data_IF_278832810785
#
_entry.id   IF_278832810785
#
_cell.length_a   1.000
_cell.length_b   1.000
_cell.length_c   1.000
_cell.angle_alpha   90.00
_cell.angle_beta   90.00
_cell.angle_gamma   90.00
#
_symmetry.space_group_name_H-M   'P 1'
#
loop_
_entity.id
_entity.type
_entity.pdbx_description
1 polymer ?
#
# COMPACT_ATOMS: atom_id res chain seq x y z
N UNK A 1 -7.98 -14.05 -12.23
CA UNK A 1 -6.19 -13.77 -12.54
C UNK A 1 -4.90 -14.67 -12.23
N UNK A 2 -4.91 -13.70 -11.07
CA UNK A 2 -3.35 -14.20 -10.04
C UNK A 2 -3.14 -15.63 -10.35
N UNK A 3 -4.12 -16.31 -9.80
CA UNK A 3 -4.46 -18.11 -9.68
C UNK A 3 -3.71 -18.14 -11.22
N UNK A 4 -4.76 -18.13 -12.31
CA UNK A 4 -3.88 -18.44 -13.68
C UNK A 4 -2.69 -18.03 -14.07
N UNK A 5 -2.41 -16.91 -14.03
CA UNK A 5 -1.28 -16.07 -14.64
C UNK A 5 0.15 -17.16 -13.50
N UNK A 6 -0.11 -17.10 -12.28
CA UNK A 6 0.99 -17.91 -11.43
C UNK A 6 1.01 -19.47 -11.78
N UNK A 7 -0.10 -19.73 -12.46
CA UNK A 7 -0.06 -21.66 -12.97
C UNK A 7 0.40 -21.74 -13.96
N UNK A 8 0.52 -21.09 -15.10
CA UNK A 8 1.49 -20.68 -16.71
C UNK A 8 3.14 -20.46 -16.07
N UNK A 9 3.53 -19.47 -14.84
CA UNK A 9 4.59 -19.45 -15.03
C UNK A 9 5.31 -19.93 -13.93
N UNK A 10 4.62 -20.65 -13.21
CA UNK A 10 5.38 -21.50 -11.88
C UNK A 10 5.29 -23.26 -12.61
N UNK A 11 4.73 -23.57 -13.19
CA UNK A 11 4.62 -25.10 -13.85
C UNK A 11 4.97 -24.92 -15.49
N UNK A 12 4.83 -24.09 -16.29
CA UNK A 12 5.04 -23.83 -17.32
C UNK A 12 6.68 -23.33 -17.94
N UNK A 13 6.93 -22.54 -16.72
CA UNK A 13 8.27 -21.81 -16.97
C UNK A 13 7.97 -20.77 -18.07
N UNK A 14 7.11 -20.03 -18.06
CA UNK A 14 6.99 -19.16 -19.19
C UNK A 14 7.50 -17.65 -18.66
N UNK A 15 8.44 -16.89 -19.28
CA UNK A 15 8.71 -15.48 -18.50
C UNK A 15 7.49 -14.92 -17.98
N UNK A 16 7.44 -14.07 -16.84
CA UNK A 16 6.43 -13.56 -16.37
C UNK A 16 5.84 -12.53 -17.19
N UNK A 17 6.50 -11.59 -17.28
CA UNK A 17 6.15 -10.27 -18.06
C UNK A 17 5.71 -10.64 -19.60
N UNK A 18 5.78 -11.42 -19.87
CA UNK A 18 5.06 -12.45 -21.32
C UNK A 18 3.05 -12.88 -20.40
N UNK A 19 3.12 -13.33 -19.67
CA UNK A 19 1.78 -14.06 -18.93
C UNK A 19 1.39 -12.66 -18.19
N UNK A 20 1.72 -11.71 -17.87
CA UNK A 20 0.76 -10.85 -17.56
C UNK A 20 0.16 -9.79 -18.17
N UNK A 21 1.07 -9.49 -19.11
CA UNK A 21 0.86 -8.36 -20.32
C UNK A 21 -0.18 -9.25 -21.50
N UNK A 22 0.31 -10.10 -21.41
CA UNK A 22 -0.84 -10.91 -22.53
C UNK A 22 -2.36 -11.41 -21.59
N UNK A 23 -2.10 -11.74 -20.34
CA UNK A 23 -3.60 -11.57 -19.29
C UNK A 23 -3.97 -10.33 -19.43
N UNK A 24 -3.37 -9.57 -19.07
CA UNK A 24 -3.93 -8.10 -19.25
C UNK A 24 -4.45 -7.52 -20.61
N UNK A 25 -3.90 -7.62 -21.50
CA UNK A 25 -4.54 -7.33 -23.02
C UNK A 25 -6.03 -9.05 -22.89
N UNK A 26 -5.70 -10.19 -22.51
CA UNK A 26 -7.17 -10.75 -22.80
C UNK A 26 -7.90 -10.32 -21.74
N UNK A 27 -7.88 -9.85 -20.71
CA UNK A 27 -9.06 -9.33 -19.57
C UNK A 27 -9.46 -7.92 -20.01
N UNK A 28 -8.80 -7.49 -20.85
CA UNK A 28 -9.07 -6.27 -20.85
C UNK A 28 -10.39 -6.21 -22.27
N UNK A 29 -9.28 -6.96 -23.40
CA UNK A 29 -10.47 -7.42 -24.57
C UNK A 29 -11.69 -8.36 -24.22
N UNK A 30 -12.19 -9.26 -23.22
CA UNK A 30 -13.13 -9.37 -22.15
C UNK A 30 -14.05 -8.08 -21.71
N UNK A 31 -13.13 -7.47 -21.48
CA UNK A 31 -13.87 -6.49 -20.50
C UNK A 31 -14.67 -5.74 -21.36
N UNK A 32 -14.09 -5.41 -22.52
CA UNK A 32 -14.41 -4.59 -23.03
C UNK A 32 -15.41 -4.56 -24.61
N UNK A 33 -15.89 -6.35 -24.62
CA UNK A 33 -16.57 -6.97 -25.68
C UNK A 33 -17.68 -7.28 -24.53
N UNK A 34 -17.94 -7.81 -22.91
CA UNK A 34 -18.68 -7.36 -22.32
C UNK A 34 -19.52 -6.39 -22.20
N UNK A 35 -18.81 -5.13 -22.08
CA UNK A 35 -19.72 -3.86 -22.14
C UNK A 35 -19.64 -3.61 -22.97
N UNK A 36 -19.78 -4.30 -24.36
CA UNK A 36 -20.72 -3.90 -25.69
C UNK A 36 -19.72 -2.59 -26.36
N UNK A 37 -18.12 -2.62 -26.07
CA UNK A 37 -17.25 -1.62 -26.96
C UNK A 37 -16.83 0.09 -25.64
N UNK A 38 -17.25 -0.82 -24.84
CA UNK A 38 -16.18 0.16 -23.98
C UNK A 38 -17.13 1.59 -22.84
N UNK A 39 -18.19 0.83 -22.97
CA UNK A 39 -19.05 1.27 -22.25
C UNK A 39 -18.56 1.45 -20.58
N UNK A 40 -18.90 2.51 -19.77
CA UNK A 40 -18.61 2.86 -18.46
C UNK A 40 -19.88 2.17 -17.81
N UNK A 41 -19.62 1.20 -16.67
CA UNK A 41 -20.40 0.82 -15.53
C UNK A 41 -20.66 1.36 -14.65
N UNK A 42 -21.66 2.36 -14.31
CA UNK A 42 -21.78 3.54 -13.00
C UNK A 42 -23.19 4.23 -13.60
N UNK A 43 -23.40 4.79 -12.59
CA UNK A 43 -22.35 5.26 -10.95
C UNK A 43 -22.49 4.66 -10.44
N UNK A 44 -21.12 4.20 -9.31
CA UNK A 44 -21.26 3.25 -8.17
C UNK A 44 -21.72 3.73 -7.51
N UNK A 45 -22.08 2.89 -6.25
CA UNK A 45 -23.18 3.47 -4.93
C UNK A 45 -21.98 4.37 -4.37
N UNK A 46 -22.65 5.34 -3.37
CA UNK A 46 -22.00 6.07 -2.31
C UNK A 46 -20.81 5.52 -1.88
N UNK A 47 -21.60 4.59 -1.02
CA UNK A 47 -20.37 3.43 -0.07
C UNK A 47 -19.11 3.48 -0.99
N UNK A 48 -19.13 2.69 -2.00
CA UNK A 48 -18.49 2.36 -2.90
C UNK A 48 -17.27 3.40 -3.37
N UNK A 49 -17.64 4.64 -3.99
CA UNK A 49 -16.81 6.17 -3.67
C UNK A 49 -16.43 5.74 -2.62
N UNK A 50 -16.46 5.66 -1.60
CA UNK A 50 -16.51 6.54 -0.05
C UNK A 50 -15.06 5.81 0.34
N UNK A 51 -14.99 4.73 -0.51
CA UNK A 51 -13.81 3.60 -0.52
C UNK A 51 -12.38 4.52 -0.47
N UNK A 52 -12.58 5.29 -1.71
CA UNK A 52 -11.40 6.00 -1.58
C UNK A 52 -11.37 7.23 -1.63
N UNK A 53 -12.67 7.99 -1.70
CA UNK A 53 -12.82 8.95 -1.53
C UNK A 53 -13.20 9.82 -0.02
N UNK A 54 -13.30 8.50 0.64
CA UNK A 54 -13.81 8.88 1.71
C UNK A 54 -12.66 9.11 3.24
N UNK A 55 -13.31 9.59 3.90
CA UNK A 55 -12.37 10.06 5.14
C UNK A 55 -12.77 9.47 6.67
N UNK A 56 -12.04 9.01 7.57
CA UNK A 56 -12.33 8.55 8.31
C UNK A 56 -13.19 9.38 9.10
N UNK A 57 -14.73 8.95 9.52
CA UNK A 57 -15.76 9.56 10.42
C UNK A 57 -15.05 10.21 11.64
N UNK A 58 -15.60 11.28 12.22
CA UNK A 58 -14.53 11.75 13.81
C UNK A 58 -15.46 11.02 14.58
N UNK A 59 -15.00 10.43 15.09
CA UNK A 59 -15.99 9.39 16.74
C UNK A 59 -15.57 10.29 17.73
N UNK A 60 -14.32 11.41 17.74
CA UNK A 60 -13.86 12.28 19.10
C UNK A 60 -14.38 13.13 18.68
N UNK A 61 -15.37 13.81 17.84
CA UNK A 61 -15.47 15.05 17.54
C UNK A 61 -14.78 16.14 16.99
N UNK A 62 -14.54 17.14 16.52
CA UNK A 62 -13.61 17.86 16.26
C UNK A 62 -13.48 19.25 17.06
N UNK A 63 -12.14 19.68 17.58
CA UNK A 63 -12.00 20.74 17.98
C UNK A 63 -11.99 21.97 16.86
N UNK A 64 -13.09 22.59 17.26
CA UNK A 64 -13.07 23.98 16.49
C UNK A 64 -12.52 25.05 17.10
N UNK A 65 -11.09 25.20 16.60
CA UNK A 65 -10.40 26.46 17.17
C UNK A 65 -10.98 28.30 16.93
N UNK A 66 -11.32 28.03 15.63
CA UNK A 66 -12.35 28.71 15.07
C UNK A 66 -13.46 28.36 14.49
N UNK A 67 -14.67 28.94 14.91
CA UNK A 67 -16.04 27.92 14.28
C UNK A 67 -16.20 28.67 12.30
N UNK A 68 -16.24 27.53 11.92
CA UNK A 68 -16.25 27.93 10.17
C UNK A 68 -17.57 28.69 9.82
N UNK A 69 -16.79 29.38 8.63
CA UNK A 69 -18.32 30.13 8.22
C UNK A 69 -19.29 29.25 7.38
N UNK A 70 -20.44 29.30 7.67
CA UNK A 70 -21.29 28.37 7.14
C UNK A 70 -22.20 28.69 6.02
N UNK A 71 -22.41 28.59 4.76
CA UNK A 71 -23.03 28.92 3.92
C UNK A 71 -24.04 28.55 4.17
N UNK A 72 -25.46 29.48 3.58
CA UNK A 72 -27.22 29.44 3.48
C UNK A 72 -27.57 27.89 3.70
N UNK A 73 -26.93 27.18 2.66
CA UNK A 73 -27.22 25.58 2.68
C UNK A 73 -26.55 25.24 4.02
N UNK A 74 -25.95 25.25 5.08
CA UNK A 74 -25.72 24.72 6.59
C UNK A 74 -24.10 23.55 6.20
N UNK A 75 -23.06 23.88 4.82
CA UNK A 75 -22.48 23.28 4.52
C UNK A 75 -21.20 24.28 4.86
N UNK A 76 -20.18 23.84 5.40
CA UNK A 76 -18.78 24.41 5.78
C UNK A 76 -18.47 24.91 4.60
N UNK A 77 -17.78 26.14 4.15
CA UNK A 77 -17.27 26.38 3.42
C UNK A 77 -15.43 25.85 3.83
N UNK A 78 -14.92 24.98 2.58
CA UNK A 78 -13.37 24.76 3.12
C UNK A 78 -12.06 25.79 3.06
N UNK A 79 -11.93 25.75 4.17
CA UNK A 79 -10.98 27.05 4.28
C UNK A 79 -11.40 28.33 5.23
N UNK A 80 -12.34 28.53 5.77
CA UNK A 80 -13.10 29.01 6.90
C UNK A 80 -13.14 28.37 8.01
N UNK A 81 -12.30 28.53 9.38
CA UNK A 81 -12.85 28.10 10.50
C UNK A 81 -11.10 26.78 10.65
N UNK A 82 -11.29 26.41 11.69
CA UNK A 82 -9.99 25.51 11.85
C UNK A 82 -10.52 24.46 12.64
N UNK A 83 -10.99 23.60 11.78
CA UNK A 83 -11.61 22.50 12.79
C UNK A 83 -10.47 21.14 12.55
N UNK A 84 -10.14 21.14 13.72
CA UNK A 84 -9.11 19.71 13.78
C UNK A 84 -9.79 18.59 13.78
N UNK A 85 -9.87 17.50 12.81
CA UNK A 85 -10.69 16.19 13.33
C UNK A 85 -9.71 15.57 14.38
N UNK A 86 -10.09 15.23 15.74
CA UNK A 86 -9.20 14.89 16.71
C UNK A 86 -9.06 13.54 16.57
N UNK A 87 -9.76 12.91 16.01
CA UNK A 87 -9.58 11.36 15.58
C UNK A 87 -8.06 10.94 14.65
N UNK A 88 -8.29 12.10 13.68
CA UNK A 88 -6.85 11.63 13.40
C UNK A 88 -5.43 11.98 13.63
N UNK A 89 -5.61 13.07 14.48
CA UNK A 89 -4.27 13.77 15.57
C UNK A 89 -4.01 12.79 16.24
N UNK A 90 -5.10 11.44 16.87
CA UNK A 90 -4.72 10.81 17.70
C UNK A 90 -4.14 9.81 17.43
N UNK A 91 -4.66 9.47 16.54
CA UNK A 91 -4.06 8.38 15.47
C UNK A 91 -2.67 8.27 15.23
N UNK A 92 -2.29 9.76 14.50
CA UNK A 92 -0.97 10.18 14.01
C UNK A 92 -0.12 10.27 15.08
N UNK A 93 -0.76 10.78 16.43
CA UNK A 93 0.11 10.67 17.60
C UNK A 93 0.64 9.39 18.02
N UNK A 94 -0.21 8.51 18.10
CA UNK A 94 -0.22 7.39 17.90
C UNK A 94 0.95 6.61 17.36
N UNK A 95 0.73 6.81 15.83
CA UNK A 95 1.44 6.29 14.89
C UNK A 95 3.14 6.96 15.51
N UNK A 96 2.88 8.14 15.72
CA UNK A 96 4.28 8.53 15.65
C UNK A 96 5.29 8.18 17.14
N UNK A 97 4.61 7.86 18.42
CA UNK A 97 4.72 7.48 19.45
C UNK A 97 5.38 6.06 19.44
N UNK A 98 4.77 5.20 18.65
CA UNK A 98 5.05 3.78 17.94
C UNK A 98 6.12 3.63 16.98
N UNK A 99 5.89 4.53 15.96
CA UNK A 99 7.59 4.68 15.74
C UNK A 99 8.78 4.85 16.34
N UNK A 100 8.18 5.63 17.03
CA UNK A 100 9.29 6.11 18.08
C UNK A 100 9.79 4.94 19.09
N UNK A 101 9.00 4.92 19.99
CA UNK A 101 9.47 3.44 20.66
C UNK A 101 9.47 2.01 19.40
N UNK A 102 9.43 2.10 18.78
CA UNK A 102 9.49 0.72 17.75
C UNK A 102 11.00 0.94 17.42
N UNK A 103 11.86 2.11 17.19
CA UNK A 103 12.88 2.26 16.95
C UNK A 103 13.59 2.19 18.41
N UNK A 104 13.30 2.74 19.03
CA UNK A 104 13.99 2.49 20.34
C UNK A 104 14.24 1.20 20.87
N UNK A 105 13.12 0.29 20.89
CA UNK A 105 13.00 -1.31 21.21
C UNK A 105 14.06 -2.08 20.18
N UNK A 106 14.10 -1.08 18.95
CA UNK A 106 14.71 -2.17 17.58
C UNK A 106 16.54 -1.79 18.27
N UNK A 107 16.93 -1.04 18.57
CA UNK A 107 18.14 -0.34 19.19
C UNK A 107 18.73 -0.89 20.81
N UNK A 108 18.07 -0.93 21.17
CA UNK A 108 17.82 -1.71 22.33
C UNK A 108 18.18 -3.57 22.29
N UNK A 109 17.52 -4.03 21.10
CA UNK A 109 17.84 -5.22 20.50
C UNK A 109 19.36 -5.17 19.82
N UNK A 110 19.49 -4.29 19.33
CA UNK A 110 20.82 -4.12 18.57
C UNK A 110 21.88 -3.79 19.18
N UNK A 111 21.90 -3.70 20.15
CA UNK A 111 23.18 -3.18 21.61
C UNK A 111 23.12 -4.84 22.21
N UNK A 112 21.99 -5.39 22.77
CA UNK A 112 22.09 -6.52 23.20
C UNK A 112 23.19 -7.97 22.44
N UNK A 113 23.03 -7.62 21.14
CA UNK A 113 23.81 -8.59 20.07
C UNK A 113 24.62 -7.83 19.65
N UNK A 114 25.18 -7.05 20.20
CA UNK A 114 26.60 -6.19 19.70
C UNK A 114 27.31 -6.07 18.70
N UNK A 115 26.18 -5.90 17.81
CA UNK A 115 26.33 -4.78 16.82
C UNK A 115 26.36 -3.50 16.89
N UNK A 116 27.13 -3.00 15.89
CA UNK A 116 27.82 -1.32 16.08
C UNK A 116 26.58 -0.72 16.16
N UNK A 117 25.78 -0.03 17.12
CA UNK A 117 24.73 0.90 17.04
C UNK A 117 25.10 2.45 16.41
N UNK A 118 24.41 2.58 15.24
CA UNK A 118 24.53 3.70 14.79
C UNK A 118 25.00 5.17 16.00
N UNK A 119 25.45 5.92 15.66
CA UNK A 119 26.02 6.92 17.06
C UNK A 119 24.10 7.83 17.45
N UNK A 120 24.58 7.63 18.79
CA UNK A 120 23.25 7.83 19.54
C UNK A 120 22.87 9.36 19.28
N UNK A 121 23.61 10.42 18.76
CA UNK A 121 23.16 11.71 18.03
C UNK A 121 22.39 11.27 16.80
N UNK A 122 23.14 10.65 15.91
CA UNK A 122 22.56 10.25 14.30
C UNK A 122 21.13 9.37 14.88
N UNK A 123 20.78 8.83 15.34
CA UNK A 123 19.51 8.08 15.91
C UNK A 123 18.76 8.81 16.42
N UNK A 124 19.12 9.88 17.26
CA UNK A 124 17.91 10.88 18.21
C UNK A 124 17.83 11.76 16.56
N UNK A 125 18.40 12.47 15.81
CA UNK A 125 18.23 13.33 14.81
C UNK A 125 17.11 12.67 13.74
N UNK A 126 17.41 11.25 13.47
CA UNK A 126 16.89 10.76 12.28
C UNK A 126 15.15 10.87 12.34
N UNK A 127 15.43 10.14 14.31
CA UNK A 127 14.12 10.04 14.50
C UNK A 127 13.00 11.20 15.11
N UNK A 128 13.83 11.89 15.39
CA UNK A 128 13.21 13.41 15.26
C UNK A 128 12.45 14.12 14.10
N UNK A 129 13.44 14.08 13.19
CA UNK A 129 13.34 14.52 11.97
C UNK A 129 12.00 13.95 10.81
N UNK A 130 12.42 12.75 11.67
CA UNK A 130 10.89 11.43 10.63
C UNK A 130 9.66 11.70 11.68
N UNK A 131 10.16 11.71 13.03
CA UNK A 131 8.57 11.64 13.61
C UNK A 131 8.00 13.58 13.59
N UNK A 132 8.91 14.42 13.69
CA UNK A 132 8.21 15.61 12.61
C UNK A 132 7.60 16.11 11.35
N UNK A 133 8.03 15.29 10.83
CA UNK A 133 7.98 15.08 9.33
C UNK A 133 6.34 14.58 9.41
N UNK A 134 5.92 13.36 10.04
CA UNK A 134 4.91 12.66 10.03
C UNK A 134 4.07 13.74 10.75
N UNK A 135 4.25 14.19 12.08
CA UNK A 135 3.29 14.93 12.81
C UNK A 135 2.89 16.28 11.70
N UNK A 136 3.89 16.75 10.86
CA UNK A 136 3.12 17.80 10.23
C UNK A 136 2.32 17.33 8.82
N UNK A 137 2.71 16.35 8.25
CA UNK A 137 1.75 15.42 7.32
C UNK A 137 -0.11 14.96 8.37
N UNK A 138 0.40 14.67 9.50
CA UNK A 138 -0.98 14.71 10.19
C UNK A 138 -1.87 16.08 10.45
N UNK A 139 -1.36 16.67 11.22
CA UNK A 139 -1.67 17.95 11.20
C UNK A 139 -2.60 18.37 9.60
N UNK A 140 -1.59 18.15 8.81
CA UNK A 140 -2.18 18.67 7.20
C UNK A 140 -3.06 17.93 6.97
N UNK A 141 -3.45 16.83 7.08
CA UNK A 141 -4.39 15.36 7.21
C UNK A 141 -5.37 16.00 7.97
N UNK A 142 -5.48 16.42 9.11
CA UNK A 142 -6.73 16.78 10.23
C UNK A 142 -7.21 17.75 10.04
N UNK A 143 -6.02 18.67 9.00
CA UNK A 143 -7.03 20.36 8.94
C UNK A 143 -7.66 20.36 7.99
N UNK A 144 -7.42 19.03 6.74
CA UNK A 144 -8.53 19.16 5.75
C UNK A 144 -9.74 18.59 5.48
N UNK A 145 -9.84 17.20 6.16
CA UNK A 145 -10.77 16.26 5.93
C UNK A 145 -10.83 15.09 6.97
N UNK A 146 -9.33 15.14 7.45
CA UNK A 146 -9.32 13.60 8.55
C UNK A 146 -8.20 12.91 7.31
N UNK A 147 -7.85 11.67 8.14
CA UNK A 147 -6.91 10.57 7.33
C UNK A 147 -8.18 10.25 6.02
N UNK A 148 -7.29 9.74 4.95
CA UNK A 148 -7.98 9.30 3.66
C UNK A 148 -8.33 7.79 4.06
N UNK A 149 -9.35 7.02 3.77
CA UNK A 149 -9.16 5.52 4.50
C UNK A 149 -8.25 4.55 2.87
N UNK A 150 -7.94 5.39 1.97
CA UNK A 150 -6.86 4.49 1.21
C UNK A 150 -5.92 4.27 1.99
N UNK A 151 -5.13 5.30 2.73
CA UNK A 151 -3.74 5.48 3.70
C UNK A 151 -4.07 4.69 4.50
N UNK A 152 -5.39 4.78 5.09
CA UNK A 152 -5.55 3.60 6.42
C UNK A 152 -5.31 1.95 6.01
N UNK A 153 -6.09 1.65 4.78
CA UNK A 153 -5.60 0.61 3.64
C UNK A 153 -4.15 0.24 3.47
N UNK A 154 -3.73 1.32 2.91
CA UNK A 154 -1.97 0.67 2.44
C UNK A 154 -1.78 0.70 3.44
N UNK A 155 -1.51 1.30 4.97
CA UNK A 155 -0.86 1.70 6.13
C UNK A 155 -0.83 0.13 6.64
N UNK A 156 -2.58 -0.73 6.82
CA UNK A 156 -2.64 -1.93 7.26
C UNK A 156 -1.84 -2.59 6.31
N UNK A 157 -1.80 -2.97 4.98
CA UNK A 157 -1.37 -3.94 4.15
C UNK A 157 0.08 -3.59 4.17
N UNK A 158 0.83 -2.38 4.03
CA UNK A 158 2.26 -2.65 4.06
C UNK A 158 2.88 -3.08 5.77
N UNK A 159 2.12 -2.49 6.94
CA UNK A 159 2.37 -3.72 8.25
C UNK A 159 1.75 -4.96 7.99
N UNK A 160 1.13 -5.49 7.28
CA UNK A 160 0.98 -7.07 7.14
C UNK A 160 2.26 -7.78 6.15
N UNK A 161 2.82 -7.08 5.51
CA UNK A 161 3.64 -7.21 4.47
C UNK A 161 4.99 -7.70 4.51
N UNK A 162 5.21 -6.22 5.65
CA UNK A 162 6.38 -6.24 6.75
C UNK A 162 6.59 -7.38 7.78
N UNK A 163 5.27 -7.63 8.23
CA UNK A 163 5.33 -8.34 9.18
C UNK A 163 5.14 -9.71 8.97
N UNK A 164 4.88 -10.08 7.22
CA UNK A 164 4.95 -11.61 6.57
C UNK A 164 6.26 -11.67 6.68
N UNK A 165 7.44 -10.50 5.58
CA UNK A 165 8.17 -10.96 4.83
C UNK A 165 9.21 -10.79 5.99
N UNK A 166 8.95 -10.13 7.34
CA UNK A 166 10.47 -10.26 8.36
C UNK A 166 10.64 -11.45 9.11
N UNK A 167 9.18 -11.61 9.95
CA UNK A 167 8.39 -12.66 11.11
C UNK A 167 8.39 -14.19 10.73
N UNK A 168 7.47 -14.16 9.24
CA UNK A 168 7.26 -15.29 8.86
C UNK A 168 8.55 -16.31 7.95
N UNK A 169 8.00 -17.47 7.75
CA UNK A 169 8.70 -18.41 7.07
C UNK A 169 8.64 -18.69 5.23
N UNK A 170 7.48 -18.37 5.19
CA UNK A 170 6.86 -17.76 3.72
C UNK A 170 7.63 -16.48 2.77
N UNK A 171 7.74 -15.56 3.65
CA UNK A 171 8.65 -14.24 3.22
C UNK A 171 10.13 -15.03 3.26
N UNK A 172 10.99 -15.70 4.23
CA UNK A 172 12.36 -16.50 4.20
C UNK A 172 12.15 -17.12 2.85
N UNK A 173 11.42 -18.07 2.40
CA UNK A 173 11.64 -18.56 1.42
C UNK A 173 11.33 -17.66 -0.02
N UNK A 174 10.81 -16.95 -0.16
CA UNK A 174 10.42 -16.03 -1.25
C UNK A 174 11.87 -15.38 -1.45
N UNK A 175 12.28 -14.20 -0.49
CA UNK A 175 13.83 -14.08 -0.67
C UNK A 175 14.52 -15.36 -1.08
N UNK A 176 14.78 -16.35 -0.16
CA UNK A 176 15.71 -17.47 -0.86
C UNK A 176 15.47 -17.58 -2.34
N UNK A 177 14.47 -18.05 -2.85
CA UNK A 177 13.78 -17.87 -4.25
C UNK A 177 14.56 -17.13 -5.29
N UNK A 178 14.59 -15.54 -4.87
CA UNK A 178 14.69 -14.34 -5.57
C UNK A 178 16.12 -14.35 -5.85
N UNK A 179 16.88 -14.72 -5.01
CA UNK A 179 18.50 -14.82 -4.85
C UNK A 179 19.07 -15.79 -5.96
N UNK A 180 18.41 -17.14 -6.00
CA UNK A 180 18.68 -18.43 -6.64
C UNK A 180 17.44 -19.44 -6.52
N UNK A 181 16.65 -19.59 -7.35
CA UNK A 181 15.80 -20.62 -7.61
C UNK A 181 16.35 -22.20 -7.73
N UNK A 182 17.31 -21.89 -8.42
CA UNK A 182 17.79 -23.53 -8.27
C UNK A 182 18.59 -24.03 -6.90
N UNK A 183 18.96 -22.89 -6.11
CA UNK A 183 19.49 -23.33 -4.92
C UNK A 183 18.47 -23.68 -4.18
N UNK A 184 17.70 -22.49 -4.31
CA UNK A 184 16.25 -23.12 -3.23
C UNK A 184 15.50 -23.75 -3.50
N UNK A 185 15.58 -24.91 -4.80
CA UNK A 185 14.84 -26.35 -4.81
C UNK A 185 15.49 -27.01 -4.43
N UNK A 186 17.26 -26.94 -4.23
CA UNK A 186 17.92 -27.99 -3.65
C UNK A 186 17.87 -28.17 -2.54
N UNK A 187 17.60 -26.86 -1.57
CA UNK A 187 17.08 -27.32 -0.04
C UNK A 187 15.97 -26.96 0.42
N UNK A 188 15.19 -28.27 -0.55
CA UNK A 188 13.64 -28.23 -0.36
C UNK A 188 13.02 -27.43 -0.17
N UNK A 189 13.09 -26.32 -0.82
CA UNK A 189 11.24 -25.13 -1.02
C UNK A 189 11.00 -25.44 -2.69
N UNK A 190 9.77 -26.07 -2.90
CA UNK A 190 8.68 -26.41 -3.44
C UNK A 190 8.71 -24.58 -4.41
N UNK A 191 9.37 -24.42 -5.55
CA UNK A 191 9.24 -23.54 -5.90
C UNK A 191 8.49 -22.98 -6.56
N UNK A 192 7.55 -24.00 -7.15
CA UNK A 192 6.76 -24.16 -8.47
C UNK A 192 5.85 -23.45 -7.18
N UNK A 193 4.94 -24.29 -6.11
CA UNK A 193 3.80 -23.81 -5.26
C UNK A 193 4.47 -22.59 -4.70
N UNK A 194 5.66 -22.29 -4.42
CA UNK A 194 5.53 -20.78 -3.93
C UNK A 194 5.56 -19.65 -4.61
N UNK A 195 6.07 -20.17 -6.15
CA UNK A 195 5.46 -18.75 -7.20
C UNK A 195 3.82 -18.93 -7.52
N UNK A 196 3.31 -19.87 -7.59
CA UNK A 196 1.86 -19.91 -7.78
C UNK A 196 1.52 -19.03 -7.06
N UNK A 197 1.90 -18.99 -5.11
CA UNK A 197 1.42 -18.44 -3.78
C UNK A 197 1.50 -17.06 -4.40
N UNK A 198 2.96 -16.58 -4.69
CA UNK A 198 3.24 -15.11 -4.73
C UNK A 198 1.97 -14.25 -5.68
N UNK A 199 1.75 -15.12 -7.37
CA UNK A 199 1.05 -14.45 -8.35
C UNK A 199 -0.63 -14.57 -7.18
N UNK A 200 -0.91 -15.83 -7.01
CA UNK A 200 -2.41 -15.60 -6.54
C UNK A 200 -2.51 -14.22 -5.33
N UNK A 201 -1.22 -14.41 -4.39
CA UNK A 201 -1.00 -12.49 -3.82
C UNK A 201 -1.38 -11.31 -4.18
N UNK A 202 -0.51 -11.26 -5.36
CA UNK A 202 -0.51 -10.67 -6.26
C UNK A 202 -1.63 -10.36 -7.38
N UNK A 203 -2.48 -11.01 -7.37
CA UNK A 203 -3.64 -11.32 -7.81
C UNK A 203 -4.76 -10.73 -6.52
N UNK A 204 -4.65 -10.61 -5.76
CA UNK A 204 -5.46 -10.24 -4.41
C UNK A 204 -5.48 -8.81 -4.60
N UNK A 205 -3.82 -8.68 -4.31
CA UNK A 205 -3.81 -6.87 -4.33
C UNK A 205 -4.00 -5.97 -5.37
N UNK A 206 -3.89 -6.89 -6.69
CA UNK A 206 -3.97 -5.90 -8.13
C UNK A 206 -5.64 -5.74 -8.39
N UNK A 207 -6.32 -6.59 -7.51
CA UNK A 207 -7.99 -6.41 -7.17
C UNK A 207 -8.30 -5.23 -6.39
N UNK A 208 -7.86 -5.39 -5.52
CA UNK A 208 -8.20 -4.26 -4.42
C UNK A 208 -7.14 -3.19 -5.09
N UNK A 209 -6.35 -2.93 -5.88
CA UNK A 209 -5.91 -1.77 -6.79
C UNK A 209 -7.20 -1.26 -7.56
N UNK A 210 -7.11 -2.20 -8.02
CA UNK A 210 -8.16 -1.83 -8.99
C UNK A 210 -9.70 -1.08 -8.37
N UNK A 211 -10.26 -2.10 -7.70
CA UNK A 211 -11.57 -1.88 -6.44
C UNK A 211 -11.34 -0.05 -6.19
N UNK A 212 -10.11 0.40 -5.67
CA UNK A 212 -9.82 1.74 -5.43
C UNK A 212 -9.66 2.68 -6.67
N UNK A 213 -9.44 2.12 -7.88
CA UNK A 213 -9.46 2.97 -8.95
C UNK A 213 -10.89 3.61 -9.40
N UNK A 214 -11.73 2.44 -9.33
CA UNK A 214 -12.66 2.67 -9.73
C UNK A 214 -13.37 3.05 -8.61
N UNK A 215 -13.57 2.71 -7.15
CA UNK A 215 -14.20 3.88 -6.37
C UNK A 215 -13.56 5.57 -6.21
N UNK A 216 -12.80 5.24 -6.92
CA UNK A 216 -11.85 6.70 -7.14
C UNK A 216 -12.40 7.47 -8.43
N UNK A 217 -12.97 6.84 -9.72
CA UNK A 217 -13.85 7.36 -10.89
C UNK A 217 -14.99 6.99 -10.86
N UNK A 218 -15.61 6.63 -9.74
CA UNK A 218 -17.17 6.26 -9.46
C UNK A 218 -17.64 5.33 -10.69
N UNK A 219 -17.01 4.94 -11.52
CA UNK A 219 -17.40 3.89 -12.62
C UNK A 219 -16.21 3.18 -13.01
N UNK A 220 -16.38 2.21 -13.28
CA UNK A 220 -16.01 0.84 -14.10
C UNK A 220 -15.17 0.79 -15.40
N UNK A 221 -14.17 1.62 -15.93
CA UNK A 221 -14.25 1.74 -17.29
C UNK A 221 -13.00 0.77 -17.84
N UNK A 222 -13.56 0.38 -19.14
CA UNK A 222 -12.59 -0.73 -19.34
C UNK A 222 -10.72 0.10 -19.84
N UNK A 223 -10.94 1.35 -19.88
CA UNK A 223 -9.25 2.00 -20.16
C UNK A 223 -8.76 2.65 -18.49
N UNK A 224 -9.36 2.12 -17.81
CA UNK A 224 -9.17 2.78 -16.44
C UNK A 224 -7.34 2.01 -16.20
N UNK A 225 -6.54 2.50 -15.96
CA UNK A 225 -4.90 2.32 -15.37
C UNK A 225 -4.14 2.03 -16.46
N UNK A 226 -4.44 2.33 -17.80
CA UNK A 226 -3.69 2.56 -18.64
C UNK A 226 -2.44 3.82 -18.74
N UNK A 227 -1.35 3.17 -19.11
CA UNK A 227 -0.20 3.85 -18.96
C UNK A 227 0.18 4.28 -17.48
N UNK A 228 -0.03 3.27 -16.63
CA UNK A 228 0.48 3.18 -15.22
C UNK A 228 1.35 1.98 -14.93
N UNK A 229 1.14 1.37 -15.99
CA UNK A 229 2.31 0.06 -16.04
C UNK A 229 3.44 0.64 -15.11
N UNK A 230 4.02 1.79 -16.29
CA UNK A 230 5.05 1.98 -16.34
C UNK A 230 5.81 2.64 -15.07
N UNK A 231 4.92 3.31 -14.03
CA UNK A 231 4.48 4.25 -13.09
C UNK A 231 4.56 2.91 -11.87
N UNK A 232 4.01 2.20 -12.03
CA UNK A 232 3.59 1.15 -10.85
C UNK A 232 5.22 0.50 -11.14
N UNK A 233 5.95 -0.02 -12.22
CA UNK A 233 6.94 -0.64 -12.21
C UNK A 233 7.97 0.16 -11.61
N UNK A 234 8.37 1.67 -11.86
CA UNK A 234 9.27 2.48 -11.52
C UNK A 234 8.60 2.88 -9.81
N UNK A 235 7.33 2.96 -9.24
CA UNK A 235 7.42 2.86 -7.67
C UNK A 235 7.67 1.50 -7.13
N UNK A 236 7.94 0.66 -7.54
CA UNK A 236 8.33 -0.81 -7.08
C UNK A 236 9.96 -0.67 -7.02
N UNK A 237 10.78 -0.42 -7.89
CA UNK A 237 12.05 -0.37 -8.08
C UNK A 237 12.40 1.07 -7.27
N UNK A 238 11.91 2.25 -7.12
CA UNK A 238 11.98 2.90 -6.09
C UNK A 238 12.02 2.92 -4.79
N UNK A 239 11.07 1.16 -4.47
CA UNK A 239 11.07 1.32 -3.26
C UNK A 239 11.71 0.31 -3.02
N UNK A 240 12.56 -0.34 -3.18
CA UNK A 240 14.30 -0.86 -3.14
C UNK A 240 13.91 -2.26 -3.60
N UNK A 241 13.18 -2.95 -4.33
CA UNK A 241 12.82 -3.96 -4.94
C UNK A 241 14.25 -4.43 -6.17
N UNK A 242 14.86 -4.99 -6.14
CA UNK A 242 15.82 -5.36 -7.48
C UNK A 242 15.20 -6.00 -8.59
N UNK A 243 15.52 -6.03 -9.72
CA UNK A 243 15.28 -6.15 -10.98
C UNK A 243 16.34 -7.77 -10.84
N UNK A 244 16.83 -8.16 -10.78
CA UNK A 244 17.70 -9.63 -10.25
C UNK A 244 17.17 -9.94 -9.42
N UNK A 245 16.25 -9.97 -8.28
CA UNK A 245 16.09 -10.89 -7.31
C UNK A 245 16.60 -10.79 -6.13
N UNK A 246 15.74 -11.51 -5.04
CA UNK A 246 16.66 -11.61 -3.91
C UNK A 246 17.22 -10.53 -2.79
N UNK A 247 17.25 -9.64 -3.64
CA UNK A 247 17.11 -8.21 -2.92
C UNK A 247 15.95 -7.18 -2.19
N UNK A 248 15.80 -7.10 -1.64
CA UNK A 248 14.62 -5.85 -1.36
C UNK A 248 14.10 -5.71 0.12
N UNK A 249 13.54 -4.56 0.57
CA UNK A 249 12.80 -4.19 1.60
C UNK A 249 11.28 -3.93 1.44
N UNK A 250 9.89 -4.03 2.43
CA UNK A 250 8.90 -3.39 2.16
C UNK A 250 9.16 -1.97 2.57
N UNK A 251 10.00 -1.34 3.10
CA UNK A 251 10.47 -0.10 3.64
C UNK A 251 11.50 0.69 3.01
N UNK A 252 11.88 0.05 1.70
CA UNK A 252 12.87 1.07 1.02
C UNK A 252 14.22 0.33 2.08
#
# INVERSE_FOLDING_TARGET
>A
IGAAQGYWIAYHRIPSFIVTLAGMLIFRGICQALLGGGSSVGPLPASFKALSSGFIPDVIGPLTLIPPTVNAAGKTIVGSGLTLHMTTIVLGLIAVLAYAYFGLRARRKRERHGYEAEPFPLFVVKTLVGSALALFLVVQFASYRGLPVVLLVMGVLISLFVFVTKRMTIGRRIYAMGGNAKAAQLSGINTERLTLMVFINMGVLSALGGLIIAARLGQAVPAAGLGSELDVIAAVFIGGASAMGGVGQVIG
#
